data_IF_278721469389
#
_entry.id   IF_278721469389
#
_cell.length_a   1.000
_cell.length_b   1.000
_cell.length_c   1.000
_cell.angle_alpha   90.00
_cell.angle_beta   90.00
_cell.angle_gamma   90.00
#
_symmetry.space_group_name_H-M   'P 1'
#
loop_
_entity.id
_entity.type
_entity.pdbx_description
1 polymer ?
#
# COMPACT_ATOMS: atom_id res chain seq x y z
N UNK A 1 -37.29 -66.96 64.75
CA UNK A 1 -38.59 -66.36 64.67
C UNK A 1 -38.46 -64.84 64.14
N UNK A 2 -39.59 -64.63 62.91
CA UNK A 2 -40.01 -63.28 63.41
C UNK A 2 -38.81 -62.22 62.27
N UNK A 3 -39.78 -61.16 61.86
CA UNK A 3 -40.96 -60.69 61.11
C UNK A 3 -40.21 -59.30 60.32
N UNK A 4 -40.94 -59.53 59.22
CA UNK A 4 -42.07 -57.67 59.28
C UNK A 4 -41.00 -56.65 58.86
N UNK A 5 -40.81 -55.61 58.10
CA UNK A 5 -41.62 -55.30 56.82
C UNK A 5 -40.23 -54.21 55.96
N UNK A 6 -40.57 -53.68 54.41
CA UNK A 6 -42.03 -53.35 53.80
C UNK A 6 -41.28 -53.40 52.29
N UNK A 7 -42.10 -53.14 51.81
CA UNK A 7 -42.58 -52.22 50.45
C UNK A 7 -41.58 -51.61 49.57
N UNK A 8 -40.63 -51.60 48.64
CA UNK A 8 -40.13 -50.92 47.98
C UNK A 8 -40.39 -50.59 46.29
N UNK A 9 -41.36 -49.83 45.82
CA UNK A 9 -41.89 -49.86 44.38
C UNK A 9 -40.59 -49.52 43.36
N UNK A 10 -41.05 -49.74 42.29
CA UNK A 10 -39.87 -50.49 41.01
C UNK A 10 -39.51 -49.19 40.37
N UNK A 11 -38.14 -49.56 39.70
CA UNK A 11 -37.35 -49.00 39.46
C UNK A 11 -36.99 -48.17 37.49
N UNK A 12 -38.10 -47.88 37.69
CA UNK A 12 -38.85 -46.77 36.06
C UNK A 12 -39.20 -45.78 36.28
N UNK A 13 -39.36 -45.20 37.58
CA UNK A 13 -39.18 -43.66 37.24
C UNK A 13 -38.36 -42.73 37.41
N UNK A 14 -37.27 -42.91 37.71
CA UNK A 14 -35.72 -42.71 37.92
C UNK A 14 -34.66 -41.98 36.82
N UNK A 15 -35.25 -42.85 35.62
CA UNK A 15 -34.65 -42.40 34.22
C UNK A 15 -35.52 -41.44 33.45
N UNK A 16 -36.79 -41.11 32.89
CA UNK A 16 -37.15 -39.86 32.29
C UNK A 16 -36.51 -38.60 33.09
N UNK A 17 -36.19 -38.69 34.65
CA UNK A 17 -36.00 -37.30 34.96
C UNK A 17 -34.76 -36.99 34.96
N UNK A 18 -33.53 -37.64 34.07
CA UNK A 18 -32.56 -37.55 33.71
C UNK A 18 -32.35 -36.69 32.58
N UNK A 19 -33.21 -36.77 31.57
CA UNK A 19 -33.22 -36.71 30.02
C UNK A 19 -33.76 -35.23 30.20
N UNK A 20 -35.18 -34.76 30.86
CA UNK A 20 -35.56 -33.92 30.30
C UNK A 20 -34.69 -32.64 31.11
N UNK A 21 -33.48 -32.85 32.03
CA UNK A 21 -32.85 -31.55 32.80
C UNK A 21 -31.83 -31.49 31.90
N UNK A 22 -31.28 -32.17 31.04
CA UNK A 22 -30.11 -32.12 29.76
C UNK A 22 -30.42 -31.71 28.67
N UNK A 23 -32.17 -31.99 28.01
CA UNK A 23 -32.62 -31.73 27.12
C UNK A 23 -32.49 -30.27 27.40
N UNK A 24 -33.25 -29.75 28.56
CA UNK A 24 -33.24 -28.37 28.90
C UNK A 24 -32.29 -27.30 28.99
N UNK A 25 -30.97 -27.76 29.57
CA UNK A 25 -29.98 -27.42 29.12
C UNK A 25 -29.24 -27.18 27.80
N UNK A 26 -29.13 -27.96 26.90
CA UNK A 26 -29.31 -27.92 25.39
C UNK A 26 -30.17 -27.04 24.95
N UNK A 27 -31.38 -26.55 25.35
CA UNK A 27 -32.33 -26.12 24.67
C UNK A 27 -31.81 -24.60 25.67
N UNK A 28 -31.65 -24.91 26.68
CA UNK A 28 -30.91 -23.27 27.12
C UNK A 28 -29.69 -22.48 26.25
N UNK A 29 -28.93 -23.37 26.00
CA UNK A 29 -27.72 -23.39 25.41
C UNK A 29 -27.88 -23.03 23.63
N UNK A 30 -28.37 -23.68 22.84
CA UNK A 30 -29.07 -22.89 21.65
C UNK A 30 -29.99 -21.56 21.98
N UNK A 31 -30.78 -21.48 22.69
CA UNK A 31 -31.08 -20.25 23.03
C UNK A 31 -30.10 -19.23 23.09
N UNK A 32 -29.32 -19.19 23.66
CA UNK A 32 -28.03 -18.27 24.32
C UNK A 32 -27.02 -18.29 22.90
N UNK A 33 -26.77 -19.33 22.02
CA UNK A 33 -26.02 -19.40 21.16
C UNK A 33 -26.86 -18.51 19.89
N UNK A 34 -28.32 -18.44 20.08
CA UNK A 34 -28.94 -18.23 18.93
C UNK A 34 -28.83 -16.24 19.52
N UNK A 35 -29.29 -16.12 20.20
CA UNK A 35 -29.13 -14.39 20.63
C UNK A 35 -27.73 -14.05 20.55
N UNK A 36 -27.06 -14.40 20.78
CA UNK A 36 -25.16 -14.29 20.09
C UNK A 36 -25.28 -14.27 18.73
N UNK A 37 -25.72 -14.84 17.98
CA UNK A 37 -25.92 -14.89 16.67
C UNK A 37 -26.77 -13.44 16.10
N UNK A 38 -27.80 -13.61 17.00
CA UNK A 38 -28.78 -12.00 16.52
C UNK A 38 -27.97 -10.61 17.01
N UNK A 39 -27.15 -10.85 17.96
CA UNK A 39 -26.48 -9.39 18.19
C UNK A 39 -25.26 -9.30 17.55
N UNK A 40 -24.21 -10.67 17.20
CA UNK A 40 -23.42 -10.68 16.41
C UNK A 40 -23.73 -9.74 14.70
N UNK A 41 -25.01 -10.20 14.49
CA UNK A 41 -25.42 -9.63 13.41
C UNK A 41 -26.35 -8.57 13.14
N UNK A 42 -26.47 -7.44 14.42
CA UNK A 42 -26.63 -6.42 14.76
C UNK A 42 -25.76 -5.44 14.41
N UNK A 43 -24.62 -5.63 15.39
CA UNK A 43 -22.99 -5.69 15.44
C UNK A 43 -22.35 -4.99 14.03
N UNK A 44 -22.92 -6.43 13.23
CA UNK A 44 -22.39 -6.15 11.36
C UNK A 44 -23.17 -4.81 10.65
N UNK A 45 -24.63 -4.70 11.06
CA UNK A 45 -25.24 -4.11 10.43
C UNK A 45 -24.71 -2.78 10.23
N UNK A 46 -24.70 -2.42 11.93
CA UNK A 46 -24.04 -1.29 12.63
C UNK A 46 -22.81 -0.97 11.99
N UNK A 47 -21.85 -1.28 11.71
CA UNK A 47 -20.53 -1.38 11.53
C UNK A 47 -20.82 -0.81 9.61
N UNK A 48 -21.34 -1.45 8.90
CA UNK A 48 -21.74 -1.53 7.47
C UNK A 48 -21.99 0.24 7.65
N UNK A 49 -23.21 0.69 8.36
CA UNK A 49 -23.81 1.79 8.77
C UNK A 49 -22.54 3.25 8.80
N UNK A 50 -21.35 2.96 9.32
CA UNK A 50 -20.38 3.73 9.52
C UNK A 50 -19.87 3.97 8.86
N UNK A 51 -19.30 3.86 7.40
CA UNK A 51 -18.75 3.67 6.23
C UNK A 51 -19.09 4.66 5.33
N UNK A 52 -19.75 5.78 5.45
CA UNK A 52 -20.69 6.91 4.46
C UNK A 52 -19.65 7.76 4.85
N UNK A 53 -19.32 7.81 6.26
CA UNK A 53 -18.98 9.38 7.44
C UNK A 53 -17.19 9.49 6.50
N UNK A 54 -16.82 9.15 6.22
CA UNK A 54 -15.19 9.36 6.11
C UNK A 54 -15.21 9.47 4.23
N UNK A 55 -16.10 8.82 3.60
CA UNK A 55 -16.04 9.74 2.22
C UNK A 55 -16.81 11.32 2.13
N UNK A 56 -16.88 11.49 3.09
CA UNK A 56 -17.66 13.61 3.11
C UNK A 56 -16.35 14.13 3.95
N UNK A 57 -15.91 13.42 4.32
CA UNK A 57 -14.57 13.75 5.28
C UNK A 57 -13.82 14.17 3.48
N UNK A 58 -13.16 12.74 3.15
CA UNK A 58 -12.56 13.26 1.85
C UNK A 58 -13.03 13.96 0.43
N UNK A 59 -14.28 13.78 0.34
CA UNK A 59 -14.59 14.82 -0.75
C UNK A 59 -14.82 16.62 0.13
N UNK A 60 -14.91 16.88 1.06
CA UNK A 60 -14.76 17.95 1.93
C UNK A 60 -13.06 18.49 2.01
N UNK A 61 -12.06 17.29 2.41
CA UNK A 61 -10.68 18.13 1.92
C UNK A 61 -9.79 18.13 0.81
N UNK A 62 -11.08 17.48 -0.29
CA UNK A 62 -10.70 17.29 -1.62
C UNK A 62 -10.84 18.99 -2.42
N UNK A 63 -11.94 19.13 -1.69
CA UNK A 63 -12.91 20.40 -2.35
C UNK A 63 -11.90 21.98 -1.67
N UNK A 64 -11.39 21.85 -0.40
CA UNK A 64 -10.42 22.86 0.30
C UNK A 64 -9.13 22.57 -0.34
N UNK A 65 -9.26 21.44 -0.76
CA UNK A 65 -7.32 21.22 -1.14
C UNK A 65 -7.72 22.44 -2.75
N UNK A 66 -8.63 21.71 -3.35
CA UNK A 66 -8.58 22.66 -4.74
C UNK A 66 -9.07 23.91 -4.24
N UNK A 67 -9.76 24.57 -3.88
CA UNK A 67 -9.61 25.76 -3.20
C UNK A 67 -8.23 26.53 -3.04
N UNK A 68 -7.51 25.75 -2.65
CA UNK A 68 -6.35 26.71 -2.07
C UNK A 68 -5.54 26.83 -3.14
N UNK A 69 -5.49 26.12 -3.99
CA UNK A 69 -4.91 25.91 -5.55
C UNK A 69 -4.81 27.12 -6.26
N UNK A 70 -6.16 28.49 -5.90
CA UNK A 70 -6.20 29.52 -6.69
C UNK A 70 -5.07 30.36 -5.83
N UNK A 71 -4.67 30.43 -4.78
CA UNK A 71 -3.78 30.98 -3.78
C UNK A 71 -2.56 30.66 -4.15
N UNK A 72 -2.13 29.50 -4.54
CA UNK A 72 -1.30 28.49 -4.71
C UNK A 72 -0.01 29.11 -6.12
N UNK A 73 1.44 29.14 -6.25
CA UNK A 73 2.29 29.45 -6.92
C UNK A 73 2.89 28.59 -7.37
N UNK A 74 2.72 27.55 -8.13
CA UNK A 74 3.22 25.91 -8.35
C UNK A 74 4.83 26.75 -8.62
N UNK A 75 6.03 25.99 -8.44
CA UNK A 75 7.54 25.69 -8.89
C UNK A 75 7.25 25.44 -10.61
N UNK A 76 6.25 24.83 -11.30
CA UNK A 76 6.28 24.38 -13.05
C UNK A 76 5.09 25.78 -13.46
N UNK A 77 5.61 26.73 -13.96
CA UNK A 77 4.80 27.52 -14.39
C UNK A 77 3.73 27.41 -15.41
N UNK A 78 3.03 27.95 -14.98
CA UNK A 78 0.86 27.92 -15.53
C UNK A 78 0.88 27.32 -16.95
N UNK A 79 1.69 28.56 -17.69
CA UNK A 79 1.83 28.39 -18.97
C UNK A 79 2.63 27.20 -19.86
N UNK A 80 3.26 26.34 -18.88
CA UNK A 80 4.22 25.38 -19.72
C UNK A 80 2.88 24.68 -19.18
N UNK A 81 2.10 24.29 -18.27
CA UNK A 81 1.07 23.20 -18.21
C UNK A 81 0.09 23.26 -19.01
N UNK A 82 -0.35 24.87 -19.37
CA UNK A 82 -1.41 24.76 -20.12
C UNK A 82 -0.88 24.16 -21.72
N UNK A 83 0.35 24.43 -22.15
CA UNK A 83 0.94 24.28 -23.55
C UNK A 83 0.88 22.65 -23.29
N UNK A 84 1.33 22.16 -22.54
CA UNK A 84 1.37 20.25 -22.37
C UNK A 84 0.03 20.02 -22.66
N UNK A 85 -0.88 20.25 -21.84
CA UNK A 85 -2.33 20.29 -22.11
C UNK A 85 -2.93 19.86 -23.06
N UNK A 86 -2.63 21.35 -23.89
CA UNK A 86 -3.31 21.79 -25.25
C UNK A 86 -2.91 20.73 -26.15
N UNK A 87 -1.12 20.32 -26.04
CA UNK A 87 -0.29 18.98 -27.06
C UNK A 87 -1.15 17.54 -26.72
N UNK A 88 -1.78 17.79 -25.84
CA UNK A 88 -2.90 16.65 -26.09
C UNK A 88 -3.78 16.06 -25.84
N UNK A 89 -4.75 17.73 -26.42
CA UNK A 89 -5.75 17.84 -26.83
C UNK A 89 -6.74 18.18 -25.61
N UNK A 90 -6.45 18.64 -24.64
CA UNK A 90 -7.28 19.16 -23.51
C UNK A 90 -7.06 20.64 -23.43
N UNK A 91 -7.80 21.29 -23.01
CA UNK A 91 -7.70 22.66 -22.51
C UNK A 91 -8.70 23.31 -22.12
N UNK A 92 -8.60 23.71 -20.78
CA UNK A 92 -8.98 23.88 -19.47
C UNK A 92 -8.68 25.37 -18.66
N UNK A 93 -10.13 26.70 -18.59
CA UNK A 93 -9.63 27.74 -18.25
C UNK A 93 -9.86 27.76 -16.78
N UNK A 94 -9.92 26.71 -15.81
CA UNK A 94 -10.32 26.11 -14.26
C UNK A 94 -8.77 26.09 -14.38
N UNK A 95 -7.89 27.69 -13.89
CA UNK A 95 -6.37 27.68 -12.99
C UNK A 95 -6.10 26.53 -11.71
N UNK A 96 -7.42 26.07 -11.26
CA UNK A 96 -7.20 24.99 -9.92
C UNK A 96 -6.65 23.85 -10.78
N UNK A 97 -7.11 23.33 -11.98
CA UNK A 97 -6.63 22.31 -12.63
C UNK A 97 -5.85 22.10 -13.49
N UNK A 98 -5.27 23.47 -13.91
CA UNK A 98 -3.61 23.42 -14.35
C UNK A 98 -3.02 23.37 -13.63
N UNK A 99 -2.85 24.22 -12.11
CA UNK A 99 -2.24 23.87 -10.66
C UNK A 99 -2.21 22.56 -10.25
N UNK A 100 -3.10 21.64 -10.35
CA UNK A 100 -3.15 20.15 -9.98
C UNK A 100 -2.37 19.81 -10.46
N UNK A 101 -2.67 19.42 -11.85
CA UNK A 101 -1.75 19.29 -12.60
C UNK A 101 0.16 19.27 -12.73
N UNK A 102 0.32 20.95 -12.20
CA UNK A 102 1.42 21.53 -11.94
C UNK A 102 1.95 20.53 -10.59
N UNK A 103 1.34 20.47 -9.51
CA UNK A 103 1.55 20.04 -7.92
C UNK A 103 1.70 18.53 -8.38
N UNK A 104 0.89 17.98 -8.72
CA UNK A 104 0.65 16.70 -9.00
C UNK A 104 2.29 15.92 -9.70
N UNK A 105 2.26 16.74 -11.09
CA UNK A 105 4.07 16.50 -11.62
C UNK A 105 5.06 16.56 -10.66
N UNK A 106 5.02 18.38 -9.79
CA UNK A 106 6.17 18.14 -9.04
C UNK A 106 6.23 17.38 -7.87
N UNK A 107 5.36 16.25 -7.36
CA UNK A 107 5.16 15.84 -6.39
C UNK A 107 5.50 14.16 -7.34
N UNK A 108 5.64 13.56 -8.18
CA UNK A 108 5.89 12.75 -9.04
C UNK A 108 7.54 12.34 -8.80
N UNK A 109 7.81 14.19 -9.75
CA UNK A 109 9.55 14.22 -9.58
C UNK A 109 10.46 13.68 -8.55
N UNK A 110 9.92 14.41 -7.46
CA UNK A 110 10.21 14.66 -6.21
C UNK A 110 10.19 13.06 -5.69
N UNK A 111 9.16 12.35 -6.14
CA UNK A 111 9.03 11.06 -5.67
C UNK A 111 10.26 10.11 -5.99
N UNK A 112 10.28 10.29 -7.67
CA UNK A 112 11.67 9.68 -8.28
C UNK A 112 12.75 9.92 -7.76
N UNK A 113 12.65 11.65 -7.54
CA UNK A 113 14.02 11.44 -6.70
C UNK A 113 14.46 11.48 -5.63
N UNK A 114 13.39 10.79 -5.06
CA UNK A 114 13.51 10.35 -3.38
C UNK A 114 14.10 9.01 -3.25
N UNK A 115 13.59 8.27 -4.52
CA UNK A 115 13.90 6.66 -4.91
C UNK A 115 15.13 7.03 -5.02
N UNK A 116 15.69 7.55 -6.36
CA UNK A 116 17.04 7.60 -6.69
C UNK A 116 17.74 7.94 -5.69
N UNK A 117 17.84 8.71 -4.61
CA UNK A 117 18.51 9.34 -3.98
C UNK A 117 18.56 8.19 -2.71
N UNK A 118 17.79 7.66 -2.53
CA UNK A 118 17.72 6.07 -1.93
C UNK A 118 18.78 5.24 -2.43
N UNK A 119 18.71 4.87 -3.06
CA UNK A 119 19.65 3.91 -3.92
C UNK A 119 21.00 4.44 -4.31
N UNK A 120 21.40 5.53 -4.30
CA UNK A 120 22.52 6.33 -4.17
C UNK A 120 23.11 6.10 -2.71
N UNK A 121 22.42 6.43 -1.73
CA UNK A 121 22.58 6.15 -0.50
C UNK A 121 23.12 4.80 -0.14
N UNK A 122 22.23 3.75 -0.42
CA UNK A 122 22.28 2.12 -0.47
C UNK A 122 23.43 2.08 -1.03
N UNK A 123 23.72 2.38 -2.42
CA UNK A 123 25.06 1.67 -3.32
C UNK A 123 26.48 2.29 -1.94
N UNK A 124 26.42 3.83 -2.03
CA UNK A 124 27.53 4.24 -1.00
C UNK A 124 27.72 3.54 0.04
N UNK A 125 27.28 3.23 0.92
CA UNK A 125 27.16 2.46 2.07
C UNK A 125 28.14 0.90 1.69
N UNK A 126 27.73 0.24 0.73
CA UNK A 126 28.22 -0.66 0.45
C UNK A 126 29.74 -0.99 0.33
N UNK A 127 30.54 0.09 -0.70
CA UNK A 127 31.76 1.01 -0.81
C UNK A 127 32.59 0.90 0.28
N UNK A 128 31.81 0.71 1.52
CA UNK A 128 32.78 1.50 2.84
C UNK A 128 33.23 0.76 3.68
N UNK A 129 33.61 -0.64 3.58
CA UNK A 129 33.81 -1.43 3.80
C UNK A 129 35.40 -1.98 3.89
N UNK A 130 36.04 -1.70 3.21
CA UNK A 130 37.58 -1.92 3.00
C UNK A 130 38.18 -1.02 3.21
N UNK A 131 38.18 0.05 3.42
CA UNK A 131 39.03 1.64 3.80
C UNK A 131 38.60 2.56 4.57
N UNK A 132 38.48 1.75 5.64
CA UNK A 132 38.21 2.73 7.09
C UNK A 132 39.57 3.42 7.29
N UNK A 133 39.94 4.30 6.78
CA UNK A 133 40.81 5.73 7.89
C UNK A 133 40.91 7.04 7.92
N UNK A 134 41.31 7.47 6.21
CA UNK A 134 41.55 8.44 5.59
C UNK A 134 40.20 9.17 4.56
N UNK A 135 39.63 9.93 5.11
CA UNK A 135 38.42 10.69 3.95
C UNK A 135 37.35 11.23 4.80
N UNK A 136 37.22 11.72 5.88
CA UNK A 136 35.29 11.76 6.63
C UNK A 136 35.89 13.94 5.86
N UNK A 137 35.63 14.11 4.65
CA UNK A 137 35.34 14.78 3.84
C UNK A 137 34.02 14.81 2.92
N UNK A 138 33.25 15.50 3.07
CA UNK A 138 31.69 15.13 2.87
C UNK A 138 31.44 14.35 1.42
N UNK A 139 30.79 13.23 1.77
CA UNK A 139 30.45 12.23 0.30
C UNK A 139 29.13 13.14 -0.13
N UNK A 140 29.72 13.85 -1.03
CA UNK A 140 28.46 14.33 -2.28
C UNK A 140 27.97 13.13 -2.39
N UNK A 141 26.44 13.15 -2.49
CA UNK A 141 25.77 12.47 -2.93
C UNK A 141 25.29 12.83 -4.55
N UNK A 142 25.75 12.32 -5.32
CA UNK A 142 25.47 12.45 -7.21
C UNK A 142 24.66 11.18 -7.10
N UNK A 143 23.86 12.05 -8.16
CA UNK A 143 22.31 10.55 -8.82
C UNK A 143 23.20 10.33 -10.15
N UNK A 144 23.15 9.04 -10.38
CA UNK A 144 23.80 8.27 -11.31
C UNK A 144 22.55 7.81 -12.35
N UNK A 145 22.99 7.01 -13.27
CA UNK A 145 21.56 6.81 -14.61
C UNK A 145 21.71 5.11 -13.79
N UNK A 146 22.28 5.14 -12.84
CA UNK A 146 22.13 3.36 -12.29
C UNK A 146 21.28 3.43 -11.11
N UNK A 147 21.02 5.01 -10.05
CA UNK A 147 20.25 5.24 -9.27
C UNK A 147 18.88 5.18 -10.08
N UNK A 148 19.06 6.27 -10.51
CA UNK A 148 17.65 6.84 -11.78
C UNK A 148 16.72 5.14 -12.26
N UNK A 149 17.34 4.71 -13.15
CA UNK A 149 16.97 3.55 -13.83
C UNK A 149 16.98 2.20 -13.24
N UNK A 150 17.48 2.29 -11.58
CA UNK A 150 16.69 1.30 -10.53
C UNK A 150 15.28 2.38 -10.23
N UNK A 151 15.17 3.37 -9.49
CA UNK A 151 13.93 3.94 -9.12
C UNK A 151 13.14 3.92 -10.26
N UNK A 152 12.97 4.00 -11.88
CA UNK A 152 12.19 4.65 -12.70
C UNK A 152 11.53 3.38 -13.25
N UNK A 153 12.26 1.88 -12.50
CA UNK A 153 11.72 0.75 -13.26
C UNK A 153 10.52 0.54 -12.13
N UNK A 154 10.81 1.30 -10.84
CA UNK A 154 9.72 0.74 -9.95
C UNK A 154 8.75 1.58 -10.44
N UNK A 155 8.47 2.45 -11.10
CA UNK A 155 7.26 3.14 -11.82
C UNK A 155 7.45 2.31 -13.46
N UNK A 156 7.55 1.29 -13.57
CA UNK A 156 7.73 0.77 -14.67
C UNK A 156 8.08 0.96 -16.14
N UNK A 157 9.09 2.14 -15.94
CA UNK A 157 10.17 2.92 -16.86
C UNK A 157 11.07 2.17 -17.05
N UNK A 158 11.82 1.68 -18.06
CA UNK A 158 12.86 0.49 -18.27
C UNK A 158 13.68 1.75 -19.23
N UNK A 159 14.47 2.12 -18.45
CA UNK A 159 15.86 2.59 -18.91
C UNK A 159 17.06 1.82 -19.40
N UNK A 160 17.79 2.14 -20.62
CA UNK A 160 19.07 1.26 -20.96
C UNK A 160 19.92 1.65 -21.26
N UNK A 161 20.81 2.12 -20.29
CA UNK A 161 21.95 3.24 -20.74
C UNK A 161 23.12 2.11 -21.00
N UNK A 162 23.51 2.05 -22.73
CA UNK A 162 24.70 0.91 -22.66
C UNK A 162 26.05 1.87 -22.18
N UNK A 163 27.08 1.42 -21.39
CA UNK A 163 28.38 1.86 -20.31
C UNK A 163 29.17 2.64 -21.99
N UNK A 164 29.31 1.77 -22.39
CA UNK A 164 30.03 2.01 -23.87
C UNK A 164 29.45 1.98 -25.58
N UNK A 165 29.88 2.50 -26.56
CA UNK A 165 29.04 2.29 -28.04
C UNK A 165 30.96 1.87 -28.63
N UNK A 166 30.79 1.03 -29.69
CA UNK A 166 31.70 0.27 -30.38
C UNK A 166 31.85 1.88 -31.41
N UNK A 167 32.67 2.38 -31.93
CA UNK A 167 32.49 3.42 -33.18
C UNK A 167 33.08 2.64 -34.41
N UNK A 168 33.18 1.47 -33.92
CA UNK A 168 33.79 0.53 -34.87
C UNK A 168 33.51 -0.59 -34.91
N UNK A 169 32.73 -1.58 -35.82
CA UNK A 169 32.31 -2.62 -35.85
C UNK A 169 33.71 -3.77 -35.29
N UNK A 170 34.72 -3.84 -35.70
CA UNK A 170 35.41 -4.37 -35.04
C UNK A 170 36.56 -3.96 -33.61
N UNK A 171 35.67 -3.08 -33.49
CA UNK A 171 36.64 -3.05 -31.56
C UNK A 171 35.97 -4.10 -30.71
N UNK A 172 37.34 -5.63 -30.14
CA UNK A 172 37.13 -6.39 -29.57
C UNK A 172 37.23 -7.44 -30.67
N UNK A 173 37.58 -7.39 -31.86
CA UNK A 173 37.71 -8.29 -32.97
C UNK A 173 39.52 -8.63 -32.59
N UNK A 174 39.52 -9.95 -32.13
CA UNK A 174 41.50 -10.14 -31.56
C UNK A 174 42.19 -9.81 -33.00
N UNK A 175 42.71 -9.69 -33.30
CA UNK A 175 44.06 -9.19 -34.84
C UNK A 175 44.42 -10.65 -35.32
N UNK A 176 44.24 -11.66 -34.51
CA UNK A 176 45.03 -12.99 -35.00
C UNK A 176 43.75 -13.67 -35.96
N UNK A 177 42.68 -12.87 -35.91
CA UNK A 177 41.74 -13.69 -37.14
C UNK A 177 41.25 -12.65 -38.03
N UNK A 178 42.18 -12.58 -38.89
CA UNK A 178 42.65 -11.78 -39.74
C UNK A 178 43.15 -12.48 -41.16
N UNK A 179 44.08 -13.57 -41.15
CA UNK A 179 44.44 -14.04 -42.19
C UNK A 179 44.27 -15.48 -42.21
N UNK A 180 43.03 -16.24 -42.29
CA UNK A 180 42.76 -17.80 -43.07
C UNK A 180 41.90 -17.30 -44.47
#
# INVERSE_FOLDING_TARGET
>A
MSRIDRSSPSKLESEERLGTNELSRELTELNFNLKTHRERERERMNQSQQSSDGRHEDDTSLTEFLASLMDYTPTIPDELVEHYLAKSGFQCPDLRLIRLVAVATQKFVAEVATDALRQCQARQASVVKDKRDKQQKEKRLTLTMEDLSKALREHGVNVKHQEYFADNPSTGMDPASRDE
#
